data_IF_467822731198
#
_entry.id   IF_467822731198
#
_cell.length_a   1.000
_cell.length_b   1.000
_cell.length_c   1.000
_cell.angle_alpha   90.00
_cell.angle_beta   90.00
_cell.angle_gamma   90.00
#
_symmetry.space_group_name_H-M   'P 1'
#
loop_
_entity.id
_entity.type
_entity.pdbx_description
1 polymer ?
#
# COMPACT_ATOMS: atom_id res chain seq x y z
N UNK A 1 7.54 -1.67 57.78
CA UNK A 1 5.78 -2.69 58.07
C UNK A 1 4.55 -2.34 57.34
N UNK A 2 4.67 -2.92 56.84
CA UNK A 2 4.44 -4.17 56.24
C UNK A 2 3.16 -4.77 56.10
N UNK A 3 2.33 -4.49 55.62
CA UNK A 3 1.30 -5.66 54.96
C UNK A 3 1.32 -5.45 53.51
N UNK A 4 1.46 -6.82 52.75
CA UNK A 4 1.07 -7.36 51.68
C UNK A 4 -0.53 -8.46 51.60
N UNK A 5 -1.24 -7.89 50.75
CA UNK A 5 -2.00 -8.76 50.02
C UNK A 5 -2.06 -8.56 48.61
N UNK A 6 -1.88 -9.51 47.73
CA UNK A 6 -2.25 -10.44 46.93
C UNK A 6 -3.28 -10.09 46.00
N UNK A 7 -2.11 -9.60 44.61
CA UNK A 7 -2.51 -9.98 43.24
C UNK A 7 -4.03 -11.00 43.20
N UNK A 8 -4.80 -10.69 42.64
CA UNK A 8 -6.24 -11.93 42.06
C UNK A 8 -6.05 -11.50 40.88
N UNK A 9 -5.87 -13.22 39.89
CA UNK A 9 -5.28 -13.59 38.35
C UNK A 9 -7.25 -13.61 38.27
N UNK A 10 -7.00 -12.57 36.79
CA UNK A 10 -8.66 -12.89 35.99
C UNK A 10 -8.40 -14.80 35.91
N UNK A 11 -10.18 -14.99 36.02
CA UNK A 11 -10.00 -16.45 35.54
C UNK A 11 -11.09 -16.39 34.25
N UNK A 12 -10.17 -16.88 32.96
CA UNK A 12 -10.81 -17.86 32.22
C UNK A 12 -12.26 -17.41 31.99
N UNK A 13 -12.96 -16.70 31.88
CA UNK A 13 -13.78 -16.27 31.17
C UNK A 13 -14.47 -15.59 29.80
N UNK A 14 -13.17 -15.96 28.50
CA UNK A 14 -13.31 -15.21 27.38
C UNK A 14 -13.40 -16.30 26.21
N UNK A 15 -13.64 -17.61 26.60
CA UNK A 15 -13.82 -18.86 25.68
C UNK A 15 -15.47 -19.24 25.24
N UNK A 16 -16.20 -18.85 26.25
CA UNK A 16 -17.28 -19.84 25.91
C UNK A 16 -18.48 -18.66 24.97
N UNK A 17 -18.06 -18.01 24.21
CA UNK A 17 -18.90 -17.10 23.49
C UNK A 17 -18.70 -17.16 22.11
N UNK A 18 -18.37 -18.42 21.34
CA UNK A 18 -18.65 -18.61 20.20
C UNK A 18 -19.03 -19.83 20.07
N UNK A 19 -19.75 -20.41 20.30
CA UNK A 19 -21.22 -21.48 19.76
C UNK A 19 -22.13 -21.34 19.80
N UNK A 20 -22.49 -20.15 18.99
CA UNK A 20 -24.10 -20.21 19.01
C UNK A 20 -23.88 -19.16 17.55
N UNK A 21 -23.95 -19.89 16.42
CA UNK A 21 -24.99 -19.35 15.16
C UNK A 21 -24.55 -20.94 14.20
N UNK A 22 -25.33 -21.90 14.81
CA UNK A 22 -25.84 -22.47 13.72
C UNK A 22 -26.89 -23.70 14.07
N UNK A 23 -28.00 -23.30 14.42
CA UNK A 23 -29.31 -24.20 14.44
C UNK A 23 -30.09 -23.89 13.24
N UNK A 24 -29.42 -25.26 12.77
CA UNK A 24 -30.10 -25.61 11.51
C UNK A 24 -31.02 -26.34 11.71
N UNK A 25 -32.32 -26.46 12.39
CA UNK A 25 -33.15 -27.62 12.90
C UNK A 25 -33.71 -28.11 11.30
N UNK A 26 -32.18 -29.57 11.10
CA UNK A 26 -33.25 -30.77 10.35
C UNK A 26 -33.87 -31.61 11.24
N UNK A 27 -35.11 -31.30 10.80
CA UNK A 27 -36.39 -32.90 11.18
C UNK A 27 -35.71 -33.98 10.70
N UNK A 28 -35.38 -34.50 11.85
CA UNK A 28 -35.38 -36.12 11.32
C UNK A 28 -35.68 -36.70 12.45
N UNK A 29 -37.16 -36.98 11.87
CA UNK A 29 -37.98 -37.38 12.94
C UNK A 29 -38.81 -38.37 11.62
N UNK A 30 -38.15 -39.12 11.09
CA UNK A 30 -39.76 -40.44 10.63
C UNK A 30 -38.97 -41.49 9.88
N UNK A 31 -37.88 -41.82 9.73
CA UNK A 31 -36.71 -42.54 8.85
C UNK A 31 -35.74 -43.86 9.74
N UNK A 32 -35.45 -43.79 10.87
CA UNK A 32 -34.27 -44.10 11.66
C UNK A 32 -34.81 -45.27 11.99
N UNK A 33 -35.64 -45.70 12.07
CA UNK A 33 -36.29 -47.85 12.55
C UNK A 33 -35.70 -48.76 11.92
N UNK A 34 -35.35 -48.80 10.89
CA UNK A 34 -35.13 -49.98 9.85
C UNK A 34 -33.54 -50.15 9.76
N UNK A 35 -32.54 -50.05 10.28
CA UNK A 35 -31.11 -49.97 10.29
C UNK A 35 -30.03 -50.86 11.23
N UNK A 36 -31.17 -50.68 12.85
CA UNK A 36 -30.46 -51.48 14.11
C UNK A 36 -30.85 -52.79 14.11
N UNK A 37 -31.47 -53.57 12.93
CA UNK A 37 -31.67 -54.98 13.34
C UNK A 37 -30.28 -55.93 12.18
N UNK A 38 -29.72 -55.39 12.03
CA UNK A 38 -28.04 -56.02 11.43
C UNK A 38 -26.81 -55.73 11.83
N UNK A 39 -27.15 -54.98 13.17
CA UNK A 39 -25.97 -55.06 14.33
C UNK A 39 -25.37 -55.96 14.85
N UNK A 40 -24.64 -57.05 14.95
CA UNK A 40 -24.33 -58.21 15.58
C UNK A 40 -24.40 -57.90 17.08
N UNK A 41 -24.79 -59.00 18.10
CA UNK A 41 -25.10 -59.06 19.64
C UNK A 41 -23.21 -59.15 20.06
N UNK A 42 -23.04 -58.66 21.09
CA UNK A 42 -21.91 -59.10 21.88
C UNK A 42 -22.11 -60.64 21.93
N UNK A 43 -20.50 -60.54 21.44
CA UNK A 43 -19.74 -62.22 21.99
C UNK A 43 -18.26 -62.04 22.13
N UNK A 44 -17.51 -63.18 22.81
CA UNK A 44 -16.06 -62.56 22.41
C UNK A 44 -15.48 -62.61 21.67
N UNK A 45 -16.16 -63.50 20.32
CA UNK A 45 -15.47 -63.48 19.32
C UNK A 45 -15.73 -62.01 18.48
N UNK A 46 -17.06 -61.67 18.47
CA UNK A 46 -17.36 -60.63 18.02
C UNK A 46 -16.59 -59.26 18.49
N UNK A 47 -16.63 -59.45 19.44
CA UNK A 47 -15.51 -58.09 20.54
C UNK A 47 -14.03 -58.29 20.26
N UNK A 48 -13.47 -59.25 19.83
CA UNK A 48 -11.76 -59.92 19.50
C UNK A 48 -12.05 -58.86 17.94
N UNK A 49 -13.37 -59.22 17.00
CA UNK A 49 -13.26 -58.83 15.27
C UNK A 49 -13.71 -57.47 15.91
N UNK A 50 -14.06 -56.77 16.47
CA UNK A 50 -14.15 -55.35 16.72
C UNK A 50 -13.03 -54.97 17.46
N UNK A 51 -12.15 -55.30 18.42
CA UNK A 51 -11.14 -54.53 18.53
C UNK A 51 -9.75 -54.50 17.69
N UNK A 52 -9.87 -55.47 16.40
CA UNK A 52 -9.16 -55.50 15.04
C UNK A 52 -9.74 -53.70 14.56
N UNK A 53 -10.50 -54.28 14.25
CA UNK A 53 -11.32 -52.87 13.32
C UNK A 53 -11.49 -51.37 14.36
N UNK A 54 -11.28 -51.19 15.50
CA UNK A 54 -10.94 -50.48 16.08
C UNK A 54 -9.65 -49.89 16.06
N UNK A 55 -9.00 -50.54 15.53
CA UNK A 55 -7.72 -50.20 15.43
C UNK A 55 -7.14 -49.56 13.76
N UNK A 56 -7.88 -49.95 13.24
CA UNK A 56 -7.77 -49.33 11.79
C UNK A 56 -8.52 -48.29 11.52
N UNK A 57 -7.65 -46.93 10.83
CA UNK A 57 -8.39 -46.09 10.39
C UNK A 57 -9.91 -46.14 9.57
N UNK A 58 -9.76 -47.01 8.72
CA UNK A 58 -10.81 -46.85 7.29
C UNK A 58 -12.08 -47.94 8.17
N UNK A 59 -11.91 -48.58 8.92
CA UNK A 59 -12.98 -49.42 10.01
C UNK A 59 -12.79 -48.70 10.69
N UNK A 60 -13.00 -48.07 11.22
CA UNK A 60 -12.92 -47.04 12.87
C UNK A 60 -14.13 -46.38 12.73
N UNK A 61 -14.85 -45.82 11.87
CA UNK A 61 -16.36 -45.42 12.22
C UNK A 61 -17.18 -46.50 12.65
N UNK A 62 -17.62 -47.45 11.79
CA UNK A 62 -18.08 -48.56 11.29
C UNK A 62 -17.98 -49.35 12.97
N UNK A 63 -16.73 -49.39 12.88
CA UNK A 63 -16.56 -50.40 14.40
C UNK A 63 -17.09 -49.71 16.14
N UNK A 64 -16.72 -48.44 16.19
CA UNK A 64 -17.09 -47.04 17.02
C UNK A 64 -18.75 -47.38 17.21
N UNK A 65 -19.29 -47.21 15.89
CA UNK A 65 -20.72 -47.31 16.06
C UNK A 65 -21.22 -48.72 16.56
N UNK A 66 -20.67 -50.01 15.95
CA UNK A 66 -20.91 -51.36 16.46
C UNK A 66 -20.66 -51.03 17.96
N UNK A 67 -19.85 -50.66 18.73
CA UNK A 67 -19.25 -50.12 20.12
C UNK A 67 -20.52 -49.31 20.83
N UNK A 68 -21.28 -47.92 20.34
CA UNK A 68 -21.81 -47.71 20.68
C UNK A 68 -23.32 -48.11 20.91
N UNK A 69 -23.73 -48.72 19.59
CA UNK A 69 -24.85 -50.01 19.93
C UNK A 69 -24.97 -51.17 20.83
N UNK A 70 -23.71 -51.53 21.29
CA UNK A 70 -23.76 -52.57 22.17
C UNK A 70 -23.47 -51.48 24.14
N UNK A 71 -23.36 -51.01 24.13
CA UNK A 71 -23.31 -50.07 25.04
C UNK A 71 -24.96 -49.46 25.44
N UNK A 72 -25.81 -48.93 24.15
CA UNK A 72 -27.68 -48.47 24.26
C UNK A 72 -27.76 -49.76 24.24
N UNK A 73 -27.94 -50.95 23.72
CA UNK A 73 -28.47 -52.52 23.91
C UNK A 73 -28.28 -53.05 25.73
N UNK A 74 -27.07 -52.24 26.27
CA UNK A 74 -27.04 -52.79 27.49
C UNK A 74 -26.24 -53.96 27.51
N UNK A 75 -25.38 -54.52 26.59
CA UNK A 75 -24.78 -55.81 26.86
C UNK A 75 -23.69 -55.84 27.24
N UNK A 76 -23.29 -54.27 27.91
CA UNK A 76 -21.99 -54.41 28.75
C UNK A 76 -22.49 -54.62 30.14
N UNK A 77 -22.02 -55.68 31.46
CA UNK A 77 -22.24 -56.04 32.50
C UNK A 77 -20.90 -56.46 33.37
N UNK A 78 -21.18 -56.80 34.65
CA UNK A 78 -19.98 -57.04 35.44
C UNK A 78 -18.64 -57.80 35.02
N UNK A 79 -19.32 -59.18 34.12
CA UNK A 79 -18.49 -60.03 33.60
C UNK A 79 -18.02 -59.57 32.35
N UNK A 80 -18.55 -58.88 31.74
CA UNK A 80 -17.85 -58.49 30.32
C UNK A 80 -17.00 -57.04 30.29
N UNK A 81 -17.04 -56.26 31.57
CA UNK A 81 -16.53 -54.67 31.65
C UNK A 81 -15.36 -54.66 31.46
N UNK A 82 -14.36 -56.02 31.56
CA UNK A 82 -12.84 -55.73 31.18
C UNK A 82 -12.66 -55.72 29.60
N UNK A 83 -13.48 -56.20 29.10
CA UNK A 83 -13.32 -56.14 27.96
C UNK A 83 -14.23 -54.67 26.69
N UNK A 84 -15.45 -54.49 27.63
CA UNK A 84 -15.83 -52.69 27.25
C UNK A 84 -14.89 -51.85 27.38
N UNK A 85 -14.15 -51.94 28.79
CA UNK A 85 -13.17 -51.09 28.57
C UNK A 85 -11.94 -51.01 27.79
N UNK A 86 -11.35 -51.73 27.33
CA UNK A 86 -10.63 -52.26 26.38
C UNK A 86 -11.01 -51.73 25.52
N UNK A 87 -12.28 -51.71 24.55
CA UNK A 87 -12.85 -51.51 23.52
C UNK A 87 -12.50 -49.80 23.74
N UNK A 88 -13.33 -49.56 24.79
CA UNK A 88 -13.13 -47.75 24.62
C UNK A 88 -11.91 -47.50 25.26
N UNK A 89 -10.80 -48.04 25.80
CA UNK A 89 -9.06 -47.91 25.33
C UNK A 89 -9.16 -47.50 24.41
N UNK A 90 -9.42 -48.71 23.34
CA UNK A 90 -9.10 -48.54 21.42
C UNK A 90 -9.55 -47.37 20.90
N UNK A 91 -10.88 -46.80 21.51
CA UNK A 91 -11.14 -45.97 20.54
C UNK A 91 -10.82 -44.62 21.33
N UNK A 92 -9.61 -44.67 22.48
CA UNK A 92 -9.14 -43.09 22.90
C UNK A 92 -8.01 -43.54 22.40
N UNK A 93 -6.83 -44.60 22.50
CA UNK A 93 -5.89 -44.75 21.44
C UNK A 93 -5.93 -44.09 20.20
N UNK A 94 -6.98 -44.32 19.11
CA UNK A 94 -7.16 -44.04 18.07
C UNK A 94 -7.66 -42.04 17.79
N UNK A 95 -8.02 -41.80 18.99
CA UNK A 95 -7.94 -40.34 18.94
C UNK A 95 -6.62 -39.45 19.64
N UNK A 96 -5.94 -40.36 20.38
CA UNK A 96 -4.47 -39.96 20.61
C UNK A 96 -3.73 -39.97 19.16
N UNK A 97 -4.01 -41.28 18.73
CA UNK A 97 -2.75 -41.25 17.33
C UNK A 97 -3.47 -40.35 16.69
N UNK A 98 -4.39 -39.52 16.29
CA UNK A 98 -5.06 -38.49 15.31
C UNK A 98 -4.54 -37.20 16.18
N UNK A 99 -4.44 -36.85 16.90
CA UNK A 99 -4.03 -35.65 17.66
C UNK A 99 -2.33 -35.92 17.74
N UNK A 100 -1.45 -36.89 17.88
CA UNK A 100 -0.22 -37.17 17.13
C UNK A 100 0.16 -36.45 15.78
N UNK A 101 -0.53 -37.41 14.13
CA UNK A 101 -1.14 -37.05 13.38
C UNK A 101 -1.00 -35.47 13.18
N UNK A 102 -1.59 -35.32 13.81
CA UNK A 102 -2.41 -33.43 13.95
C UNK A 102 -0.96 -32.47 13.94
N UNK A 103 -0.51 -33.21 15.05
CA UNK A 103 1.04 -31.92 15.61
C UNK A 103 2.13 -32.44 14.31
N UNK A 104 1.77 -34.03 14.16
CA UNK A 104 2.57 -33.73 12.55
C UNK A 104 2.56 -33.08 11.86
N UNK A 105 1.66 -32.99 11.21
CA UNK A 105 1.03 -32.05 10.12
C UNK A 105 1.41 -30.46 10.00
N UNK A 106 1.07 -30.11 12.08
CA UNK A 106 1.33 -28.70 11.94
C UNK A 106 3.03 -28.32 11.61
N UNK A 107 3.85 -29.33 12.34
CA UNK A 107 5.32 -29.24 12.05
C UNK A 107 5.19 -29.07 10.71
N UNK A 108 4.68 -29.61 9.58
CA UNK A 108 5.17 -30.04 8.29
C UNK A 108 4.74 -28.60 7.68
N UNK A 109 3.54 -28.08 8.07
CA UNK A 109 3.40 -26.65 7.45
C UNK A 109 4.51 -25.55 8.03
N UNK A 110 4.44 -25.76 9.14
CA UNK A 110 5.84 -25.10 9.77
C UNK A 110 6.80 -24.61 8.86
N UNK A 111 7.61 -26.06 8.64
CA UNK A 111 8.55 -26.62 7.93
C UNK A 111 8.68 -25.70 6.41
N UNK A 112 6.99 -26.06 5.74
CA UNK A 112 7.06 -25.70 4.52
C UNK A 112 7.05 -24.06 4.39
N UNK A 113 6.47 -23.55 5.17
CA UNK A 113 6.35 -22.15 5.14
C UNK A 113 7.45 -21.68 5.73
N UNK A 114 8.72 -22.12 6.67
CA UNK A 114 10.01 -21.39 6.75
C UNK A 114 11.09 -21.34 5.31
N UNK A 115 10.93 -22.80 4.90
CA UNK A 115 11.30 -23.01 3.04
C UNK A 115 10.73 -22.01 2.28
N UNK A 116 9.63 -21.92 2.03
CA UNK A 116 8.70 -21.10 1.07
C UNK A 116 9.56 -19.88 1.15
N UNK A 117 9.45 -19.25 2.63
CA UNK A 117 10.13 -17.71 2.93
C UNK A 117 11.63 -18.03 2.91
N UNK A 118 12.27 -19.06 2.86
CA UNK A 118 14.03 -18.71 2.32
C UNK A 118 14.17 -18.62 0.89
N UNK A 119 12.80 -19.23 0.22
CA UNK A 119 13.20 -18.77 -1.25
C UNK A 119 12.68 -17.88 -1.87
N UNK A 120 11.59 -17.13 -1.25
CA UNK A 120 10.81 -15.93 -1.44
C UNK A 120 12.17 -14.81 -1.40
N UNK A 121 13.06 -15.18 -0.03
CA UNK A 121 14.06 -13.72 0.14
C UNK A 121 15.03 -14.21 -1.30
N UNK A 122 15.32 -15.76 -0.90
CA UNK A 122 16.04 -15.63 -2.70
C UNK A 122 15.76 -15.32 -3.74
N UNK A 123 14.71 -15.31 -3.77
CA UNK A 123 14.01 -14.82 -5.31
C UNK A 123 14.11 -12.95 -5.05
N UNK A 124 13.77 -12.74 -4.14
CA UNK A 124 13.85 -10.85 -3.84
C UNK A 124 14.91 -10.38 -3.75
N UNK A 125 15.89 -11.34 -3.45
CA UNK A 125 17.60 -11.36 -3.14
C UNK A 125 17.59 -10.79 -5.59
N UNK A 126 17.92 -12.07 -5.75
CA UNK A 126 17.78 -11.96 -7.56
C UNK A 126 16.96 -10.87 -8.30
N UNK A 127 15.81 -10.62 -7.58
CA UNK A 127 14.99 -9.81 -8.33
C UNK A 127 15.56 -8.01 -8.19
N UNK A 128 16.32 -8.23 -6.91
CA UNK A 128 17.01 -6.66 -6.60
C UNK A 128 18.56 -6.60 -7.24
N UNK A 129 19.16 -7.51 -7.61
CA UNK A 129 20.07 -8.12 -8.85
C UNK A 129 19.92 -7.53 -9.95
N UNK A 130 18.64 -7.78 -10.38
CA UNK A 130 18.31 -7.49 -11.95
C UNK A 130 17.91 -6.19 -12.09
N UNK A 131 17.18 -5.37 -11.35
CA UNK A 131 16.88 -3.93 -11.02
C UNK A 131 18.27 -3.31 -10.92
N UNK A 132 19.24 -3.83 -10.11
CA UNK A 132 20.84 -2.96 -10.76
C UNK A 132 21.07 -2.96 -11.85
N UNK A 133 20.91 -4.11 -12.55
CA UNK A 133 21.43 -3.81 -13.99
C UNK A 133 20.55 -2.99 -14.78
N UNK A 134 19.20 -2.91 -14.94
CA UNK A 134 18.47 -1.67 -15.44
C UNK A 134 19.29 -0.13 -15.01
N UNK A 135 19.43 -0.02 -13.63
CA UNK A 135 20.27 1.22 -12.42
C UNK A 135 21.36 1.34 -13.44
N UNK A 136 21.98 0.41 -13.87
CA UNK A 136 23.24 0.73 -14.70
C UNK A 136 23.34 0.94 -16.28
N UNK A 137 22.21 0.79 -17.06
CA UNK A 137 21.64 1.10 -18.10
C UNK A 137 21.27 2.44 -17.84
N UNK A 138 20.50 2.96 -16.63
CA UNK A 138 20.13 4.12 -16.94
C UNK A 138 21.61 5.11 -16.46
N UNK A 139 21.99 4.73 -15.71
CA UNK A 139 23.53 5.54 -15.32
C UNK A 139 24.40 5.59 -16.78
N UNK A 140 24.61 4.84 -17.64
CA UNK A 140 25.59 5.08 -18.72
C UNK A 140 24.23 5.50 -19.53
N UNK A 141 23.35 6.17 -19.58
CA UNK A 141 21.98 6.49 -20.53
C UNK A 141 22.10 6.05 -22.01
N UNK A 142 22.27 4.72 -21.71
CA UNK A 142 22.36 3.58 -23.01
C UNK A 142 20.64 3.05 -23.31
N UNK A 143 19.94 3.48 -22.76
CA UNK A 143 18.70 3.33 -23.39
C UNK A 143 18.84 3.53 -25.26
N UNK A 144 19.01 4.95 -25.46
CA UNK A 144 19.34 5.26 -26.89
C UNK A 144 20.00 4.26 -27.54
N UNK A 145 20.78 3.33 -26.94
CA UNK A 145 21.18 2.22 -27.92
C UNK A 145 20.49 0.79 -28.22
N UNK A 146 19.66 1.04 -28.20
CA UNK A 146 18.40 -0.25 -28.26
C UNK A 146 17.41 0.27 -28.81
N UNK A 147 16.86 -1.20 -29.44
CA UNK A 147 15.82 -0.65 -30.88
C UNK A 147 14.43 -0.36 -29.95
N UNK A 148 13.44 0.26 -30.43
CA UNK A 148 12.17 0.33 -29.98
C UNK A 148 11.32 -0.90 -29.25
N UNK A 149 11.40 -1.70 -29.59
CA UNK A 149 10.85 -3.64 -29.44
C UNK A 149 11.69 -3.80 -28.49
N UNK A 150 13.27 -3.57 -27.94
CA UNK A 150 14.03 -4.13 -26.78
C UNK A 150 13.52 -3.11 -26.21
N UNK A 151 13.36 -1.71 -25.91
CA UNK A 151 12.98 -1.08 -24.90
C UNK A 151 11.56 -1.23 -24.63
N UNK A 152 10.59 -2.00 -25.66
CA UNK A 152 8.93 -2.29 -25.09
C UNK A 152 9.08 -3.53 -24.29
N UNK A 153 10.33 -4.71 -24.16
CA UNK A 153 10.55 -5.85 -23.70
C UNK A 153 11.20 -5.56 -22.43
N UNK A 154 12.07 -4.42 -22.17
CA UNK A 154 13.13 -3.93 -21.26
C UNK A 154 11.84 -3.53 -20.31
N UNK A 155 11.04 -2.77 -20.61
CA UNK A 155 9.45 -2.41 -19.52
C UNK A 155 8.64 -3.42 -19.30
N UNK A 156 8.70 -4.29 -20.28
CA UNK A 156 8.03 -5.26 -19.62
C UNK A 156 8.39 -5.93 -18.43
N UNK A 157 9.87 -6.54 -18.45
CA UNK A 157 10.37 -6.80 -17.50
C UNK A 157 10.50 -6.34 -16.37
N UNK A 158 10.55 -5.14 -16.40
CA UNK A 158 10.42 -4.19 -15.31
C UNK A 158 9.38 -4.36 -14.51
N UNK A 159 8.30 -3.74 -15.36
CA UNK A 159 6.98 -4.19 -15.01
C UNK A 159 6.37 -5.44 -13.81
N UNK A 160 7.00 -7.04 -14.43
CA UNK A 160 6.49 -7.90 -14.36
C UNK A 160 7.51 -8.29 -13.15
N UNK A 161 9.13 -7.76 -13.16
CA UNK A 161 10.00 -8.12 -11.42
C UNK A 161 9.30 -7.28 -10.49
N UNK A 162 8.27 -5.53 -10.82
CA UNK A 162 7.37 -5.19 -10.04
C UNK A 162 6.75 -5.87 -9.22
N UNK A 163 6.10 -6.37 -10.39
CA UNK A 163 4.57 -7.40 -9.74
C UNK A 163 4.89 -8.90 -8.96
N UNK A 164 6.01 -9.40 -9.57
CA UNK A 164 6.50 -10.39 -8.60
C UNK A 164 6.76 -10.04 -7.20
N UNK A 165 7.72 -8.64 -7.03
CA UNK A 165 7.56 -8.62 -5.96
C UNK A 165 7.10 -8.10 -5.12
N UNK A 166 5.86 -7.62 -5.35
CA UNK A 166 4.96 -7.21 -4.68
C UNK A 166 3.55 -8.56 -4.36
N UNK A 167 3.89 -9.74 -5.12
CA UNK A 167 2.84 -10.79 -4.76
C UNK A 167 3.81 -11.50 -4.01
N UNK A 168 5.26 -11.91 -3.82
CA UNK A 168 5.85 -11.92 -3.04
C UNK A 168 5.65 -11.44 -1.76
N UNK A 169 5.69 -10.01 -1.46
CA UNK A 169 5.42 -9.28 -0.29
C UNK A 169 4.03 -9.97 0.20
N UNK A 170 2.50 -9.33 -0.87
CA UNK A 170 1.67 -9.78 -0.71
C UNK A 170 1.07 -11.51 0.41
N UNK A 171 1.37 -12.40 -0.28
CA UNK A 171 1.57 -13.93 0.56
C UNK A 171 2.49 -13.64 2.17
N UNK A 172 3.06 -13.13 1.84
CA UNK A 172 3.66 -12.78 3.58
C UNK A 172 2.79 -12.28 4.12
N UNK A 173 2.24 -11.11 3.89
CA UNK A 173 1.02 -10.51 4.83
C UNK A 173 -0.08 -11.00 5.19
N UNK A 174 -0.56 -11.68 4.23
CA UNK A 174 -1.84 -12.19 4.14
C UNK A 174 -2.21 -13.30 5.07
N UNK A 175 -0.34 -14.24 5.39
CA UNK A 175 0.02 -15.09 6.57
C UNK A 175 0.10 -14.51 7.73
N UNK A 176 0.55 -13.19 7.45
CA UNK A 176 1.61 -12.31 8.65
C UNK A 176 0.44 -12.10 9.70
N UNK A 177 -1.21 -11.75 9.79
CA UNK A 177 -1.74 -11.02 10.16
C UNK A 177 -2.44 -11.81 11.49
N UNK A 178 -2.18 -13.19 11.16
CA UNK A 178 -2.42 -13.57 12.39
C UNK A 178 -1.61 -14.53 13.96
N UNK A 179 -0.44 -14.18 13.37
CA UNK A 179 0.50 -14.61 14.63
C UNK A 179 1.74 -14.20 14.50
N UNK A 180 1.97 -13.64 15.57
CA UNK A 180 3.74 -13.19 16.31
C UNK A 180 4.67 -12.41 15.69
N UNK A 181 4.56 -11.37 16.77
CA UNK A 181 6.26 -10.41 16.85
C UNK A 181 7.43 -11.34 17.04
N UNK A 182 7.88 -11.80 15.47
CA UNK A 182 9.01 -12.85 15.27
C UNK A 182 9.99 -11.82 14.98
N UNK A 183 10.69 -11.17 16.20
CA UNK A 183 12.46 -10.35 16.52
C UNK A 183 13.30 -11.31 15.53
N UNK A 184 12.76 -11.07 14.46
CA UNK A 184 13.52 -12.25 13.29
C UNK A 184 14.29 -10.91 12.37
N UNK A 185 15.76 -10.72 12.40
CA UNK A 185 16.33 -9.67 11.59
C UNK A 185 15.74 -9.72 9.82
N UNK A 186 15.25 -9.96 9.17
CA UNK A 186 14.95 -10.55 7.94
C UNK A 186 13.39 -9.57 8.01
N UNK A 187 12.93 -9.50 9.24
CA UNK A 187 11.28 -9.20 9.62
C UNK A 187 11.47 -7.55 9.25
N UNK A 188 12.93 -6.92 9.91
CA UNK A 188 13.26 -5.72 9.93
C UNK A 188 14.01 -4.99 8.23
N UNK A 189 14.42 -6.04 7.84
CA UNK A 189 15.10 -5.93 6.39
C UNK A 189 13.89 -5.68 5.53
N UNK A 190 12.64 -6.63 5.81
CA UNK A 190 11.69 -6.44 4.66
C UNK A 190 10.77 -4.91 4.78
N UNK A 191 11.03 -4.11 6.09
CA UNK A 191 10.33 -3.55 6.34
C UNK A 191 11.12 -2.17 6.30
N UNK A 192 12.55 -1.93 6.09
CA UNK A 192 13.20 -1.28 5.17
C UNK A 192 13.03 -1.00 4.15
N UNK A 193 13.08 -2.03 3.18
CA UNK A 193 12.96 -2.50 1.96
C UNK A 193 11.74 -2.17 1.59
N UNK A 194 10.27 -2.52 1.90
CA UNK A 194 9.05 -1.96 1.48
C UNK A 194 9.03 -0.49 1.63
N UNK A 195 9.64 0.29 2.66
CA UNK A 195 10.03 2.02 3.22
C UNK A 195 10.81 2.00 1.49
N UNK A 196 12.07 2.07 1.50
CA UNK A 196 12.76 2.19 -0.02
C UNK A 196 12.27 1.77 -1.26
N UNK A 197 11.11 0.76 -1.09
CA UNK A 197 10.35 0.54 -2.43
C UNK A 197 9.28 1.58 -2.91
N UNK A 198 8.62 1.62 -1.87
CA UNK A 198 7.96 3.21 -2.08
C UNK A 198 8.17 4.68 -2.51
N UNK A 199 9.33 4.71 -1.91
CA UNK A 199 10.31 5.65 -2.23
C UNK A 199 10.61 5.26 -3.98
N UNK A 200 11.10 4.35 -3.94
CA UNK A 200 11.84 4.06 -5.72
C UNK A 200 10.99 4.53 -6.35
N UNK A 201 9.45 3.36 -6.32
CA UNK A 201 7.92 3.73 -7.16
C UNK A 201 8.18 5.03 -7.22
N UNK A 202 8.11 5.94 -6.23
CA UNK A 202 7.34 7.11 -6.38
C UNK A 202 8.66 8.28 -7.05
N UNK A 203 9.69 7.61 -7.20
CA UNK A 203 10.91 8.39 -7.60
C UNK A 203 11.04 8.05 -9.41
N UNK A 204 10.37 6.83 -9.56
CA UNK A 204 10.30 6.26 -11.29
C UNK A 204 9.08 7.27 -11.76
N UNK A 205 7.92 7.25 -11.31
CA UNK A 205 6.80 8.22 -11.76
C UNK A 205 7.24 9.68 -12.13
N UNK A 206 8.21 10.11 -11.03
CA UNK A 206 9.12 11.56 -11.09
C UNK A 206 9.73 11.76 -12.28
N UNK A 207 10.21 10.72 -12.54
CA UNK A 207 11.99 10.46 -13.15
C UNK A 207 10.82 10.29 -15.03
N UNK A 208 9.72 9.50 -14.80
CA UNK A 208 8.88 9.55 -16.06
C UNK A 208 8.20 11.11 -16.23
N UNK A 209 7.50 11.82 -15.60
CA UNK A 209 7.19 12.97 -15.95
C UNK A 209 8.08 13.78 -16.06
N UNK A 210 9.65 13.81 -15.24
CA UNK A 210 10.42 14.95 -15.80
C UNK A 210 10.97 15.11 -17.34
N UNK A 211 10.77 13.45 -17.77
CA UNK A 211 11.25 13.32 -19.26
C UNK A 211 9.88 13.75 -19.96
N UNK A 212 9.20 13.43 -19.75
CA UNK A 212 8.03 13.71 -20.42
C UNK A 212 7.77 15.44 -20.68
N UNK A 213 8.16 16.04 -19.63
CA UNK A 213 8.33 17.33 -19.50
C UNK A 213 9.68 18.41 -20.64
N UNK A 214 10.90 17.54 -20.48
CA UNK A 214 11.75 17.65 -20.76
C UNK A 214 11.30 17.29 -22.42
N UNK A 215 11.08 16.65 -23.01
CA UNK A 215 10.84 16.24 -24.10
C UNK A 215 9.72 17.42 -25.07
N UNK A 216 8.91 17.54 -24.21
CA UNK A 216 7.54 18.82 -24.71
C UNK A 216 8.75 20.32 -24.94
N UNK A 217 9.47 20.29 -24.19
CA UNK A 217 10.35 21.70 -23.80
C UNK A 217 11.01 21.83 -25.15
N UNK A 218 11.81 20.67 -25.28
CA UNK A 218 12.32 20.68 -27.07
C UNK A 218 11.86 21.04 -27.99
N UNK A 219 10.63 20.20 -27.74
CA UNK A 219 9.54 20.71 -29.28
C UNK A 219 9.06 21.82 -29.28
N UNK A 220 8.78 22.91 -28.22
CA UNK A 220 8.56 24.06 -28.04
C UNK A 220 9.72 24.83 -28.49
N UNK A 221 10.94 24.52 -28.33
CA UNK A 221 11.50 25.27 -28.21
C UNK A 221 12.66 24.68 -30.03
N UNK A 222 11.62 23.71 -30.65
CA UNK A 222 11.95 23.81 -31.92
C UNK A 222 11.12 24.84 -32.68
N UNK A 223 9.63 24.66 -32.15
CA UNK A 223 8.63 25.57 -32.70
C UNK A 223 8.85 26.84 -32.73
N UNK A 224 9.41 27.60 -31.31
CA UNK A 224 9.59 28.92 -31.82
C UNK A 224 10.48 29.40 -32.37
N UNK A 225 11.69 28.42 -32.70
CA UNK A 225 12.66 28.49 -33.91
C UNK A 225 11.98 28.78 -35.41
N UNK A 226 10.91 28.00 -35.52
CA UNK A 226 10.68 28.05 -36.88
C UNK A 226 9.66 29.75 -36.93
N UNK A 227 8.70 29.59 -35.75
CA UNK A 227 7.94 30.75 -36.10
C UNK A 227 9.08 32.43 -35.79
N UNK A 228 10.30 31.99 -35.50
CA UNK A 228 11.34 33.01 -35.70
C UNK A 228 12.03 33.46 -37.09
N UNK A 229 11.94 32.32 -37.18
CA UNK A 229 12.42 32.45 -39.11
C UNK A 229 11.17 32.82 -39.79
N UNK A 230 10.27 32.24 -39.63
CA UNK A 230 8.74 33.23 -40.38
C UNK A 230 8.66 34.55 -40.10
N UNK A 231 8.76 34.73 -38.54
CA UNK A 231 9.06 36.69 -38.71
C UNK A 231 9.73 36.70 -39.48
N UNK A 232 11.15 36.49 -39.93
CA UNK A 232 12.22 36.81 -39.92
C UNK A 232 11.71 36.89 -41.53
N UNK A 233 11.12 36.08 -42.44
CA UNK A 233 10.54 36.14 -43.67
C UNK A 233 9.73 37.14 -44.08
N UNK A 234 8.67 37.06 -43.27
CA UNK A 234 7.96 38.17 -43.48
C UNK A 234 8.22 39.36 -43.24
N UNK A 235 8.86 40.03 -42.71
CA UNK A 235 9.94 41.18 -42.31
C UNK A 235 10.73 41.34 -43.78
N UNK A 236 11.36 40.56 -44.10
CA UNK A 236 11.83 40.93 -45.55
C UNK A 236 11.06 40.85 -46.13
N UNK A 237 10.22 40.43 -46.38
CA UNK A 237 8.84 40.85 -47.16
C UNK A 237 8.27 42.21 -47.15
N UNK A 238 8.20 42.35 -46.13
CA UNK A 238 7.41 44.01 -45.87
C UNK A 238 8.67 45.32 -46.30
N UNK A 239 9.83 44.55 -46.06
CA UNK A 239 10.68 45.86 -46.45
C UNK A 239 10.75 46.05 -48.08
N UNK A 240 10.93 45.02 -48.25
CA UNK A 240 10.50 45.09 -50.12
C UNK A 240 9.43 45.67 -50.31
N UNK A 241 8.39 45.20 -49.94
CA UNK A 241 7.10 46.24 -50.50
C UNK A 241 7.15 47.90 -50.00
N UNK A 242 7.86 47.79 -49.41
CA UNK A 242 8.35 49.69 -48.30
C UNK A 242 8.87 50.20 -49.45
N UNK A 243 9.94 49.17 -50.04
CA UNK A 243 11.10 49.70 -51.37
C UNK A 243 10.44 49.64 -52.45
N UNK A 244 8.91 49.51 -52.48
CA UNK A 244 8.57 49.29 -54.14
C UNK A 244 7.15 50.69 -53.62
N UNK A 245 6.76 50.34 -52.70
CA UNK A 245 5.67 51.80 -52.32
C UNK A 245 6.47 53.22 -52.34
N UNK A 246 7.61 53.29 -52.17
CA UNK A 246 8.15 54.58 -51.51
C UNK A 246 8.46 56.01 -53.27
N UNK A 247 7.83 55.58 -54.41
CA UNK A 247 8.38 56.04 -55.82
C UNK A 247 6.61 56.53 -55.83
N UNK A 248 5.73 56.89 -54.74
CA UNK A 248 4.90 57.89 -55.02
C UNK A 248 4.40 58.66 -53.84
N UNK A 249 5.26 59.42 -53.82
CA UNK A 249 4.05 60.94 -52.88
C UNK A 249 5.27 61.47 -52.24
N UNK A 250 5.00 62.84 -52.62
CA UNK A 250 5.45 63.87 -51.90
C UNK A 250 5.10 64.63 -50.88
N UNK A 251 5.42 65.64 -49.73
CA UNK A 251 5.15 66.81 -49.46
C UNK A 251 4.05 67.05 -48.19
N UNK A 252 3.47 66.95 -47.50
CA UNK A 252 4.00 68.22 -46.00
C UNK A 252 4.23 68.00 -45.11
N UNK A 253 5.13 68.86 -44.30
CA UNK A 253 5.12 69.41 -42.84
C UNK A 253 4.40 69.12 -41.82
N UNK A 254 4.49 69.25 -40.48
CA UNK A 254 4.02 69.49 -39.22
C UNK A 254 4.79 68.91 -38.12
N UNK A 255 5.58 69.48 -37.49
CA UNK A 255 6.25 69.53 -36.62
C UNK A 255 5.34 69.40 -35.12
N UNK A 256 6.03 68.31 -33.90
CA UNK A 256 6.54 68.69 -32.71
C UNK A 256 6.26 67.92 -31.39
N UNK A 257 7.50 67.11 -31.02
CA UNK A 257 8.04 67.01 -30.12
C UNK A 257 7.42 65.57 -29.01
N UNK A 258 7.75 64.69 -28.95
CA UNK A 258 8.69 64.27 -27.63
C UNK A 258 9.55 63.04 -27.70
N UNK A 259 11.13 63.04 -27.30
CA UNK A 259 11.63 62.23 -27.18
C UNK A 259 11.62 61.93 -25.51
N UNK A 260 12.02 60.77 -25.59
CA UNK A 260 12.93 59.43 -24.46
C UNK A 260 13.13 58.47 -24.67
N UNK A 261 13.95 57.58 -24.47
CA UNK A 261 14.43 56.43 -24.95
C UNK A 261 13.94 55.43 -24.75
N UNK A 262 14.97 54.34 -25.39
CA UNK A 262 14.78 52.91 -25.33
C UNK A 262 14.79 52.34 -23.98
N UNK A 263 13.92 51.08 -23.80
CA UNK A 263 13.93 50.53 -22.55
C UNK A 263 13.24 49.16 -22.75
N UNK A 264 13.50 48.18 -22.85
CA UNK A 264 13.08 46.87 -22.65
C UNK A 264 12.71 46.97 -21.40
N UNK A 265 11.55 46.48 -20.55
CA UNK A 265 10.69 46.48 -19.88
C UNK A 265 9.53 46.07 -19.81
N UNK A 266 9.07 44.42 -19.66
CA UNK A 266 9.46 43.75 -18.18
C UNK A 266 8.86 42.50 -18.54
N UNK A 267 9.02 41.65 -19.02
CA UNK A 267 7.85 40.07 -17.95
C UNK A 267 8.86 39.76 -17.07
N UNK A 268 8.56 40.61 -15.86
CA UNK A 268 9.68 40.43 -14.64
C UNK A 268 8.82 41.08 -13.95
N UNK A 269 7.24 39.72 -12.95
CA UNK A 269 6.46 40.04 -12.09
C UNK A 269 5.86 38.96 -11.27
N UNK A 270 5.43 38.02 -12.44
CA UNK A 270 4.68 36.75 -12.10
C UNK A 270 5.35 35.75 -11.27
N UNK A 271 6.87 35.61 -11.42
CA UNK A 271 7.60 34.22 -10.68
C UNK A 271 7.88 34.83 -9.64
N UNK A 272 8.11 35.95 -9.02
CA UNK A 272 8.43 36.01 -7.40
C UNK A 272 7.33 36.12 -6.69
N UNK A 273 6.44 36.21 -7.55
CA UNK A 273 4.92 36.26 -6.99
C UNK A 273 4.29 35.19 -6.06
N UNK A 274 4.74 34.44 -7.43
CA UNK A 274 4.47 32.74 -7.31
C UNK A 274 5.10 32.16 -6.27
N UNK A 275 6.30 32.10 -6.57
CA UNK A 275 7.56 32.13 -5.56
C UNK A 275 7.04 32.14 -4.14
N UNK A 276 6.87 33.09 -3.23
CA UNK A 276 6.25 33.78 -2.16
C UNK A 276 5.08 32.78 -2.22
N UNK A 277 4.18 32.99 -2.73
CA UNK A 277 2.81 32.23 -2.90
C UNK A 277 2.84 30.77 -2.59
N UNK A 278 3.69 30.16 -3.34
CA UNK A 278 4.18 28.55 -3.02
C UNK A 278 4.41 28.57 -1.46
N UNK A 279 5.77 28.86 -1.21
CA UNK A 279 6.71 29.18 0.46
C UNK A 279 5.57 29.10 1.48
N UNK A 280 4.36 30.37 1.48
CA UNK A 280 3.31 30.71 2.20
C UNK A 280 2.37 29.25 2.44
N UNK A 281 2.19 29.01 0.95
CA UNK A 281 1.13 27.17 1.05
C UNK A 281 2.15 26.09 1.79
N UNK A 282 3.25 26.07 1.98
CA UNK A 282 3.65 24.77 2.00
C UNK A 282 3.60 25.43 3.82
N UNK A 283 4.05 26.65 4.16
CA UNK A 283 4.08 26.93 5.58
C UNK A 283 3.14 26.89 6.26
N UNK A 284 1.34 27.26 5.58
CA UNK A 284 0.25 27.24 5.90
C UNK A 284 -0.04 25.45 6.43
N UNK A 285 -0.10 24.73 5.52
CA UNK A 285 0.02 23.26 5.82
C UNK A 285 0.62 23.00 6.70
N UNK A 286 1.21 23.07 7.72
CA UNK A 286 1.77 22.92 8.76
C UNK A 286 1.38 23.41 9.71
N UNK A 287 0.09 24.49 9.89
CA UNK A 287 -0.45 25.01 10.52
C UNK A 287 -1.75 25.07 9.84
N UNK A 288 -2.71 23.99 10.56
CA UNK A 288 -4.12 24.18 10.42
C UNK A 288 -5.36 25.02 10.80
N UNK A 289 -4.38 25.29 12.25
CA UNK A 289 -5.32 26.31 12.89
C UNK A 289 -5.13 27.37 12.64
N UNK A 290 -4.16 28.07 11.52
CA UNK A 290 -3.64 29.61 11.07
C UNK A 290 -2.90 29.89 11.73
N UNK A 291 -2.15 30.70 11.36
CA UNK A 291 -1.24 31.39 12.33
C UNK A 291 -1.18 33.46 11.47
N UNK A 292 -0.81 33.81 12.36
CA UNK A 292 -0.98 35.42 12.22
C UNK A 292 0.15 35.90 11.07
N UNK A 293 -0.19 36.73 10.56
CA UNK A 293 0.61 37.71 9.38
C UNK A 293 2.22 37.81 9.76
N UNK A 294 2.65 37.97 11.37
CA UNK A 294 4.02 38.52 11.95
C UNK A 294 4.32 36.85 11.98
N UNK A 295 3.73 36.02 12.14
CA UNK A 295 4.46 34.47 11.92
C UNK A 295 4.74 34.38 10.12
N UNK A 296 4.27 34.64 9.56
CA UNK A 296 4.38 34.51 8.14
C UNK A 296 5.25 35.30 7.51
N UNK A 297 5.00 36.24 7.71
CA UNK A 297 6.50 37.87 7.94
C UNK A 297 7.87 36.90 8.02
N UNK A 298 8.27 36.58 9.41
CA UNK A 298 9.06 35.83 9.86
C UNK A 298 9.78 34.30 9.13
N UNK A 299 8.48 33.73 8.77
CA UNK A 299 9.56 32.39 8.49
C UNK A 299 9.71 32.52 6.81
N UNK A 300 8.92 33.82 6.20
CA UNK A 300 9.49 34.31 4.76
C UNK A 300 10.49 34.88 4.92
N UNK A 301 10.90 35.64 6.06
CA UNK A 301 12.31 36.65 6.09
C UNK A 301 13.89 35.73 5.89
N UNK A 302 13.08 34.44 6.25
CA UNK A 302 14.43 33.58 6.31
C UNK A 302 15.51 32.82 5.07
N UNK A 303 14.21 33.12 4.15
CA UNK A 303 14.21 32.84 2.55
C UNK A 303 14.24 33.86 1.25
N UNK A 304 13.86 34.86 1.82
CA UNK A 304 13.55 36.45 1.52
C UNK A 304 13.23 37.17 1.95
N UNK A 305 14.00 38.02 1.87
CA UNK A 305 14.28 39.45 2.60
C UNK A 305 12.97 40.49 2.05
N UNK A 306 11.55 39.99 2.72
CA UNK A 306 10.51 40.65 2.24
C UNK A 306 10.59 42.01 2.84
N UNK A 307 9.89 42.84 2.33
CA UNK A 307 9.71 44.38 3.05
C UNK A 307 8.74 44.62 4.12
N UNK A 308 7.59 44.43 3.78
CA UNK A 308 6.68 44.52 5.32
C UNK A 308 5.30 43.29 4.65
N UNK A 309 4.82 43.30 6.69
CA UNK A 309 3.93 42.27 6.59
C UNK A 309 2.33 42.71 5.79
N UNK A 310 2.24 43.95 5.44
CA UNK A 310 1.15 44.31 4.92
C UNK A 310 0.95 43.98 3.35
N UNK A 311 2.40 44.02 2.86
CA UNK A 311 2.56 43.09 1.38
C UNK A 311 2.34 42.08 0.99
N UNK A 312 2.49 41.14 2.40
CA UNK A 312 2.05 39.33 2.89
C UNK A 312 0.88 39.60 3.03
N UNK A 313 -0.38 40.62 3.55
CA UNK A 313 -1.45 40.70 3.09
C UNK A 313 -2.38 40.88 2.16
N UNK A 314 -1.96 41.58 1.56
CA UNK A 314 -2.25 41.98 0.08
C UNK A 314 -1.87 40.63 -0.57
N UNK A 315 -0.96 40.20 -0.50
CA UNK A 315 -0.74 39.42 -1.44
C UNK A 315 -1.46 37.86 -0.96
N UNK A 316 -1.77 37.80 0.20
CA UNK A 316 -2.77 36.56 0.95
C UNK A 316 -3.87 36.98 0.21
N UNK A 317 -4.81 38.23 0.43
CA UNK A 317 -6.18 38.94 -0.27
C UNK A 317 -6.20 38.72 -1.70
N UNK A 318 -4.99 38.61 -2.16
CA UNK A 318 -5.48 38.23 -3.85
C UNK A 318 -5.19 36.89 -4.23
N UNK A 319 -5.35 36.13 -3.64
CA UNK A 319 -5.33 34.68 -3.69
C UNK A 319 -6.91 33.82 -2.67
N UNK A 320 -7.89 34.56 -2.91
CA UNK A 320 -8.99 34.19 -1.31
C UNK A 320 -9.23 32.86 -1.93
N UNK A 321 -9.02 32.13 -3.33
CA UNK A 321 -9.01 31.08 -3.58
C UNK A 321 -8.08 29.75 -2.47
N UNK A 322 -7.37 30.31 -2.06
CA UNK A 322 -6.20 29.42 -1.89
C UNK A 322 -5.78 29.55 -0.67
N UNK A 323 -6.33 31.26 0.18
CA UNK A 323 -5.94 31.48 1.41
C UNK A 323 -7.26 31.91 2.10
N UNK A 324 -7.66 31.79 3.32
CA UNK A 324 -8.50 32.12 4.10
C UNK A 324 -8.52 33.13 5.55
N UNK A 325 -8.98 34.15 5.63
CA UNK A 325 -8.58 35.03 6.71
C UNK A 325 -9.99 34.60 7.18
N UNK A 326 -9.66 34.12 8.79
CA UNK A 326 -10.42 33.66 9.99
C UNK A 326 -10.03 34.86 11.22
N UNK A 327 -10.90 35.44 11.69
CA UNK A 327 -10.83 36.27 13.00
C UNK A 327 -11.31 35.57 13.92
N UNK A 328 -10.62 35.38 15.20
CA UNK A 328 -10.56 34.55 16.23
C UNK A 328 -11.84 35.33 16.89
N UNK A 329 -13.17 34.46 17.40
CA UNK A 329 -13.87 35.32 18.37
C UNK A 329 -14.02 34.88 19.60
N UNK A 330 -12.71 35.63 20.51
CA UNK A 330 -12.12 35.47 21.56
C UNK A 330 -11.23 36.72 22.36
N UNK A 331 -11.19 37.05 23.49
CA UNK A 331 -10.45 38.39 24.39
C UNK A 331 -9.32 39.23 22.74
N UNK A 332 -8.72 38.58 22.21
CA UNK A 332 -7.73 39.14 21.59
C UNK A 332 -8.27 38.98 19.97
N UNK A 333 -8.49 40.24 18.90
CA UNK A 333 -8.77 40.56 17.82
C UNK A 333 -7.69 39.67 17.06
N UNK A 334 -7.52 38.47 17.45
CA UNK A 334 -5.57 37.75 15.89
C UNK A 334 -6.36 37.49 14.80
N UNK A 335 -6.25 38.38 13.87
CA UNK A 335 -6.47 38.07 12.49
C UNK A 335 -5.56 36.84 11.85
N UNK A 336 -5.92 35.68 12.00
CA UNK A 336 -5.64 34.15 11.59
C UNK A 336 -5.74 33.67 10.00
N UNK A 337 -4.66 33.37 9.48
CA UNK A 337 -4.39 32.92 7.54
C UNK A 337 -4.71 31.57 7.78
N UNK A 338 -5.21 30.72 7.05
CA UNK A 338 -4.69 29.10 7.16
C UNK A 338 -5.37 29.07 5.03
N UNK A 339 -4.66 27.98 4.90
CA UNK A 339 -4.76 27.30 3.45
C UNK A 339 -5.74 26.09 3.07
N UNK A 340 -6.42 26.93 2.16
CA UNK A 340 -8.12 25.89 1.84
C UNK A 340 -7.72 25.58 0.65
N UNK A 341 -6.70 25.64 -0.16
CA UNK A 341 -6.48 24.90 -1.60
C UNK A 341 -5.12 24.79 -1.93
N UNK A 342 -4.94 23.41 -2.64
CA UNK A 342 -3.30 23.04 -3.42
C UNK A 342 -3.31 24.43 -4.94
N UNK A 343 -1.96 24.59 -4.80
CA UNK A 343 -1.66 25.24 -6.15
C UNK A 343 -1.15 24.36 -7.02
#
# INVERSE_FOLDING_TARGET
>A
MEKRAREGSPTDESMENQIEANSHESDFSAEGHHVYDSVPRYSEQEAEALGKKLVNKETFREALHILITWLERRECNERNSAHFYFLIQLCWNHAEKLQTEQKEYLKEIERTDKNLWNKNCSIQLQLNEIEEVFKAVERQNLWDNFTQNQLEKMQEIISDSLNLKQNILKDYVGSAVEEKESNDMCTEVLHAENNAHKLQTKLGSLTYELNTVYQKMEEMKAKCKENENEILKLRSELEKKKRLQGKTNSIVDGDNQQKKPVADVACQSNTDEMHIVSLISVFLFDHPDGVNVDCIHSHLNKYIPITHAIDIENLLRKYPKIFKESVSIGDTQEKKWTCISFI
#
